data_IF_311549421756
#
_entry.id   IF_311549421756
#
_cell.length_a   1.000
_cell.length_b   1.000
_cell.length_c   1.000
_cell.angle_alpha   90.00
_cell.angle_beta   90.00
_cell.angle_gamma   90.00
#
_symmetry.space_group_name_H-M   'P 1'
#
loop_
_entity.id
_entity.type
_entity.pdbx_description
1 polymer ?
#
# COMPACT_ATOMS: atom_id res chain seq x y z
N UNK A 1 -11.32 10.50 5.95
CA UNK A 1 -10.05 10.48 5.60
C UNK A 1 -9.92 8.32 5.27
N UNK A 2 -10.27 8.05 6.32
CA UNK A 2 -10.23 6.54 6.25
C UNK A 2 -10.91 5.74 4.65
N UNK A 3 -12.12 6.37 4.76
CA UNK A 3 -12.98 6.06 3.73
C UNK A 3 -12.65 6.38 2.56
N UNK A 4 -11.75 7.42 2.06
CA UNK A 4 -11.41 8.15 0.92
C UNK A 4 -9.98 6.93 0.54
N UNK A 5 -9.15 6.15 1.09
CA UNK A 5 -7.98 5.16 1.36
C UNK A 5 -9.01 3.97 1.03
N UNK A 6 -10.24 3.51 1.88
CA UNK A 6 -10.33 2.69 1.05
C UNK A 6 -11.17 2.47 0.02
N UNK A 7 -11.42 3.95 -0.44
CA UNK A 7 -12.13 3.59 -2.08
C UNK A 7 -11.34 3.75 -3.42
N UNK A 8 -9.67 4.52 -3.01
CA UNK A 8 -8.31 4.38 -3.76
C UNK A 8 -8.34 2.63 -3.81
N UNK A 9 -8.52 2.00 -2.28
CA UNK A 9 -8.01 1.08 -2.76
C UNK A 9 -9.16 -0.17 -3.20
N UNK A 10 -10.43 -0.10 -3.16
CA UNK A 10 -11.46 -0.39 -4.34
C UNK A 10 -11.08 0.04 -5.70
N UNK A 11 -10.42 0.87 -6.05
CA UNK A 11 -10.30 1.38 -7.39
C UNK A 11 -8.61 0.61 -7.75
N UNK A 12 -8.00 0.02 -6.91
CA UNK A 12 -6.82 -0.43 -7.18
C UNK A 12 -5.72 0.59 -7.76
N UNK A 13 -5.68 1.67 -6.67
CA UNK A 13 -5.03 2.66 -7.13
C UNK A 13 -3.95 2.42 -5.39
N UNK A 14 -3.43 1.99 -5.35
CA UNK A 14 -2.44 1.33 -3.92
C UNK A 14 -1.59 2.46 -3.53
N UNK A 15 -0.69 3.03 -4.16
CA UNK A 15 0.27 4.32 -4.76
C UNK A 15 -0.34 5.06 -4.25
N UNK A 16 -1.53 5.41 -4.61
CA UNK A 16 -1.96 6.79 -4.23
C UNK A 16 -2.71 6.74 -2.54
N UNK A 17 -2.73 5.65 -2.15
CA UNK A 17 -3.91 4.84 -0.87
C UNK A 17 -2.66 5.07 0.00
N UNK A 18 -1.48 4.32 -0.53
CA UNK A 18 -0.68 4.30 0.73
C UNK A 18 0.25 5.72 0.70
N UNK A 19 0.37 6.41 0.07
CA UNK A 19 0.68 8.03 0.31
C UNK A 19 -0.27 8.52 1.06
N UNK A 20 -1.71 8.44 0.97
CA UNK A 20 -2.21 9.08 2.04
C UNK A 20 -2.31 8.87 3.67
N UNK A 21 -1.95 7.08 3.32
CA UNK A 21 -2.17 6.76 4.58
C UNK A 21 -0.56 7.40 5.23
N UNK A 22 0.50 7.65 4.55
CA UNK A 22 1.54 7.65 5.17
C UNK A 22 1.27 9.08 5.70
N UNK A 23 0.97 10.12 4.74
CA UNK A 23 0.19 11.74 5.68
C UNK A 23 0.35 11.18 6.54
N UNK A 24 -1.41 10.27 7.14
CA UNK A 24 -2.03 10.70 7.98
C UNK A 24 -0.56 10.13 9.44
N UNK A 25 -0.42 8.89 8.94
CA UNK A 25 1.23 8.55 10.15
C UNK A 25 1.56 9.78 10.36
N UNK A 26 2.41 10.46 9.71
CA UNK A 26 3.12 11.43 9.49
C UNK A 26 2.71 12.56 10.96
N UNK A 27 1.17 12.83 10.12
CA UNK A 27 0.48 14.20 10.87
C UNK A 27 0.12 13.34 12.52
N UNK A 28 0.00 12.51 12.62
CA UNK A 28 -0.56 11.92 14.15
C UNK A 28 0.61 11.10 14.35
N UNK A 29 1.73 11.39 14.02
CA UNK A 29 3.18 10.90 14.75
C UNK A 29 3.33 9.06 14.87
N UNK A 30 2.31 8.03 14.49
CA UNK A 30 1.78 7.08 14.25
C UNK A 30 3.28 6.18 13.88
N UNK A 31 4.43 6.21 14.50
CA UNK A 31 5.91 5.43 14.05
C UNK A 31 5.30 4.40 13.68
N UNK A 32 5.05 3.56 14.05
CA UNK A 32 4.67 1.60 13.84
C UNK A 32 3.84 1.78 12.95
N UNK A 33 2.13 2.28 12.34
CA UNK A 33 1.81 2.47 11.08
C UNK A 33 2.93 2.63 10.18
N UNK A 34 3.52 4.34 10.07
CA UNK A 34 4.54 4.39 9.37
C UNK A 34 5.64 3.31 8.60
N UNK A 35 6.23 2.64 9.48
CA UNK A 35 6.98 2.07 9.28
C UNK A 35 6.57 0.75 8.87
N UNK A 36 5.34 0.31 8.99
CA UNK A 36 4.81 -0.77 8.23
C UNK A 36 4.40 0.11 6.58
N UNK A 37 3.88 0.99 6.27
CA UNK A 37 3.39 1.44 5.26
C UNK A 37 4.99 1.81 4.49
N UNK A 38 5.94 1.74 5.08
CA UNK A 38 7.09 2.00 4.72
C UNK A 38 7.56 1.13 3.76
N UNK A 39 7.57 0.13 4.72
CA UNK A 39 7.71 -1.56 4.36
C UNK A 39 6.96 -1.98 2.96
N UNK A 40 5.66 -1.52 3.26
CA UNK A 40 4.56 -2.01 2.08
C UNK A 40 5.04 -1.20 0.90
N UNK A 41 5.64 0.23 0.74
CA UNK A 41 5.90 1.06 -0.07
C UNK A 41 7.27 0.26 -0.96
N UNK A 42 7.80 -0.13 0.00
CA UNK A 42 9.33 -0.42 -0.62
C UNK A 42 8.66 -1.92 -1.43
N UNK A 43 8.10 -2.81 -1.35
CA UNK A 43 7.56 -3.90 -1.83
C UNK A 43 6.98 -3.75 -3.07
N UNK A 44 6.04 -2.87 -2.75
CA UNK A 44 5.31 -2.10 -4.52
C UNK A 44 5.99 -1.21 -5.48
N UNK A 45 7.58 -1.00 -5.02
CA UNK A 45 8.18 -0.32 -5.74
C UNK A 45 8.94 -1.50 -6.68
N UNK A 46 9.45 -2.47 -5.26
CA UNK A 46 10.53 -3.56 -6.38
C UNK A 46 9.04 -4.12 -7.12
N UNK A 47 7.86 -4.57 -7.07
CA UNK A 47 7.17 -5.32 -8.04
C UNK A 47 7.40 -4.20 -8.91
N UNK A 48 7.59 -2.94 -8.87
CA UNK A 48 6.92 -1.96 -10.10
C UNK A 48 8.23 -2.07 -10.98
N UNK A 49 9.67 -2.31 -10.37
CA UNK A 49 10.70 -2.85 -11.27
C UNK A 49 10.63 -3.60 -12.05
N UNK A 50 10.18 -5.27 -11.34
CA UNK A 50 10.26 -6.48 -11.98
C UNK A 50 9.34 -6.38 -13.09
N UNK A 51 8.01 -5.66 -13.01
CA UNK A 51 7.34 -5.43 -14.31
C UNK A 51 7.63 -4.33 -15.38
N UNK A 52 8.41 -3.94 -14.77
CA UNK A 52 9.30 -2.61 -15.76
C UNK A 52 9.98 -3.40 -17.22
N UNK A 53 10.89 -4.93 -16.05
CA UNK A 53 11.73 -5.11 -16.95
C UNK A 53 11.51 -6.56 -17.49
N UNK A 54 10.44 -6.27 -17.79
CA UNK A 54 9.78 -7.33 -18.65
C UNK A 54 9.36 -8.61 -18.04
N UNK A 55 9.61 -9.21 -17.10
CA UNK A 55 9.58 -10.29 -16.19
C UNK A 55 7.83 -10.44 -15.88
N UNK A 56 7.46 -11.32 -17.06
CA UNK A 56 6.42 -12.40 -16.52
C UNK A 56 6.14 -13.32 -15.01
N UNK A 57 5.99 -12.47 -14.17
CA UNK A 57 5.98 -13.56 -12.89
C UNK A 57 4.46 -13.89 -12.67
N UNK A 58 4.41 -15.15 -12.61
CA UNK A 58 3.12 -15.85 -12.14
C UNK A 58 2.28 -15.02 -11.05
N UNK A 59 3.59 -15.30 -10.39
CA UNK A 59 2.62 -14.99 -8.74
C UNK A 59 2.40 -13.58 -8.48
N UNK A 60 2.62 -12.84 -9.35
CA UNK A 60 2.66 -11.15 -9.37
C UNK A 60 1.05 -10.23 -8.92
N UNK A 61 0.18 -11.38 -9.65
CA UNK A 61 -1.17 -10.73 -9.39
C UNK A 61 -1.28 -11.60 -7.63
N UNK A 62 -0.70 -12.55 -7.36
CA UNK A 62 -0.89 -13.03 -5.74
C UNK A 62 -0.12 -12.00 -5.25
N UNK A 63 1.09 -11.34 -5.07
CA UNK A 63 1.55 -10.27 -4.45
C UNK A 63 0.83 -9.18 -3.80
N UNK A 64 0.34 -8.88 -5.18
CA UNK A 64 -0.56 -7.54 -5.44
C UNK A 64 -1.46 -7.69 -4.57
N UNK A 65 -1.99 -8.55 -4.50
CA UNK A 65 -3.19 -8.80 -3.45
C UNK A 65 -3.42 -9.17 -2.59
N UNK A 66 -1.69 -10.01 -1.92
CA UNK A 66 -1.45 -9.81 -0.34
C UNK A 66 -0.81 -8.09 -0.20
N UNK A 67 -0.78 -7.56 -0.90
CA UNK A 67 -0.25 -5.92 -0.58
C UNK A 67 -1.65 -5.36 -0.40
N UNK A 68 -2.97 -5.41 -0.90
CA UNK A 68 -3.98 -5.13 -1.40
C UNK A 68 -4.49 -5.64 0.45
N UNK A 69 -4.32 -6.70 0.63
CA UNK A 69 -4.50 -6.77 1.59
C UNK A 69 -4.11 -6.21 2.98
N UNK A 70 -2.92 -6.36 3.13
CA UNK A 70 -2.14 -5.49 4.35
C UNK A 70 -2.70 -4.27 4.02
N UNK A 71 -2.82 -3.27 3.21
CA UNK A 71 -2.93 -1.96 2.48
C UNK A 71 -4.64 -1.78 3.66
N UNK A 72 -5.35 -2.96 3.13
CA UNK A 72 -7.04 -2.41 4.34
C UNK A 72 -6.31 -2.57 5.41
N UNK A 73 -5.57 -3.60 6.15
CA UNK A 73 -5.81 -3.80 7.22
C UNK A 73 -4.81 -2.88 8.19
N UNK A 74 -4.34 -1.80 7.42
CA UNK A 74 -3.76 -1.06 8.01
C UNK A 74 -4.71 0.62 7.87
N UNK A 75 -5.51 0.70 6.81
CA UNK A 75 -6.43 1.37 6.92
C UNK A 75 -7.51 1.30 7.61
N UNK A 76 -7.87 0.20 8.49
CA UNK A 76 -8.70 -0.53 9.43
C UNK A 76 -8.47 0.35 10.58
N UNK A 77 -6.83 0.86 10.95
CA UNK A 77 -6.31 0.96 11.93
C UNK A 77 -5.90 2.94 11.79
N UNK A 78 -6.94 3.39 10.98
CA UNK A 78 -6.94 5.19 10.20
C UNK A 78 -8.21 5.33 10.91
N UNK A 79 -8.47 6.64 11.87
CA UNK A 79 -10.01 6.68 12.10
C UNK A 79 -10.34 7.78 11.77
#
# INVERSE_FOLDING_TARGET
>A
MREEIIKLLDQYRLKEALSQMTGYATHTSDWQLKNELEALQTSYDLMLQYTSKGMKDPNKVEIYHKMLRTAYELADRIH
#
